data_IF_897041270733
#
_entry.id   IF_897041270733
#
_cell.length_a   1.000
_cell.length_b   1.000
_cell.length_c   1.000
_cell.angle_alpha   90.00
_cell.angle_beta   90.00
_cell.angle_gamma   90.00
#
_symmetry.space_group_name_H-M   'P 1'
#
loop_
_entity.id
_entity.type
_entity.pdbx_description
1 polymer ?
#
# COMPACT_ATOMS: atom_id res chain seq x y z
N UNK A 1 13.46 -17.24 -45.77
CA UNK A 1 14.25 -17.16 -44.93
C UNK A 1 14.65 -15.16 -44.57
N UNK A 2 13.03 -14.68 -44.24
CA UNK A 2 13.38 -13.20 -44.03
C UNK A 2 12.27 -13.60 -42.50
N UNK A 3 11.87 -13.87 -41.67
CA UNK A 3 10.93 -13.70 -40.91
C UNK A 3 11.45 -13.52 -39.18
N UNK A 4 12.96 -13.17 -39.17
CA UNK A 4 13.84 -13.36 -38.09
C UNK A 4 13.93 -12.36 -37.78
N UNK A 5 14.03 -10.89 -38.47
CA UNK A 5 15.02 -9.67 -38.56
C UNK A 5 13.91 -8.50 -37.62
N UNK A 6 12.53 -8.52 -38.59
CA UNK A 6 11.30 -7.83 -37.89
C UNK A 6 11.08 -8.19 -36.54
N UNK A 7 11.57 -9.34 -36.27
CA UNK A 7 10.87 -9.81 -34.85
C UNK A 7 11.93 -9.25 -33.57
N UNK A 8 12.99 -9.13 -34.22
CA UNK A 8 14.22 -8.52 -33.50
C UNK A 8 14.00 -7.28 -33.53
N UNK A 9 14.16 -6.41 -34.52
CA UNK A 9 13.95 -4.99 -34.73
C UNK A 9 12.90 -4.62 -34.06
N UNK A 10 11.44 -5.15 -33.74
CA UNK A 10 10.57 -5.06 -32.99
C UNK A 10 10.91 -4.82 -31.69
N UNK A 11 11.65 -5.50 -31.24
CA UNK A 11 11.79 -6.11 -29.94
C UNK A 11 12.80 -5.12 -29.18
N UNK A 12 13.84 -4.66 -30.13
CA UNK A 12 14.38 -3.41 -29.58
C UNK A 12 13.88 -1.98 -29.44
N UNK A 13 12.94 -2.07 -30.39
CA UNK A 13 11.93 -0.76 -30.41
C UNK A 13 11.57 -0.41 -29.32
N UNK A 14 10.82 -1.70 -28.74
CA UNK A 14 10.23 -1.69 -27.61
C UNK A 14 11.21 -1.86 -26.35
N UNK A 15 12.03 -2.23 -26.16
CA UNK A 15 13.30 -1.89 -25.23
C UNK A 15 13.48 -0.07 -25.42
N UNK A 16 13.98 -0.11 -26.20
CA UNK A 16 14.36 1.41 -26.14
C UNK A 16 12.65 2.62 -25.49
N UNK A 17 11.81 2.34 -26.16
CA UNK A 17 10.34 3.30 -25.93
C UNK A 17 9.78 2.54 -24.22
N UNK A 18 10.22 1.38 -23.78
CA UNK A 18 9.68 1.10 -22.67
C UNK A 18 11.01 1.14 -21.25
N UNK A 19 12.11 1.78 -21.73
CA UNK A 19 12.73 2.54 -20.63
C UNK A 19 12.51 3.73 -20.30
N UNK A 20 11.99 4.64 -21.12
CA UNK A 20 11.53 5.91 -21.21
C UNK A 20 10.16 6.19 -20.40
N UNK A 21 9.10 4.70 -20.34
CA UNK A 21 7.87 4.79 -19.87
C UNK A 21 7.75 4.48 -18.95
N UNK A 22 8.76 3.70 -18.01
CA UNK A 22 8.98 3.34 -17.05
C UNK A 22 8.05 2.08 -16.38
N UNK A 23 7.80 1.37 -18.29
CA UNK A 23 6.91 0.09 -17.93
C UNK A 23 8.36 -1.48 -18.07
N UNK A 24 7.72 -2.63 -16.54
CA UNK A 24 8.43 -4.03 -17.36
C UNK A 24 8.11 -4.50 -18.56
N UNK A 25 9.30 -4.07 -19.11
CA UNK A 25 9.20 -4.92 -20.49
C UNK A 25 8.83 -6.26 -21.15
N UNK A 26 8.43 -7.15 -20.17
CA UNK A 26 8.02 -8.63 -20.04
C UNK A 26 6.54 -8.48 -20.74
N UNK A 27 5.83 -7.72 -19.78
CA UNK A 27 4.51 -7.04 -20.12
C UNK A 27 3.94 -6.55 -21.39
N UNK A 28 4.88 -5.96 -21.76
CA UNK A 28 4.74 -4.89 -23.25
C UNK A 28 4.75 -5.79 -24.50
N UNK A 29 5.59 -7.35 -24.74
CA UNK A 29 5.85 -8.07 -25.48
C UNK A 29 4.38 -8.65 -25.88
N UNK A 30 3.69 -9.25 -24.98
CA UNK A 30 2.25 -10.15 -25.22
C UNK A 30 1.01 -9.63 -25.75
N UNK A 31 1.00 -8.60 -25.63
CA UNK A 31 0.06 -7.77 -26.19
C UNK A 31 -0.47 -7.63 -27.26
N UNK A 32 -0.50 -8.26 -28.58
CA UNK A 32 -0.89 -8.03 -29.65
C UNK A 32 -1.91 -7.38 -29.45
N UNK A 33 -1.97 -6.12 -29.58
CA UNK A 33 -3.20 -5.30 -29.77
C UNK A 33 -3.80 -5.12 -31.58
N UNK A 34 -5.35 -5.75 -31.63
CA UNK A 34 -5.85 -5.69 -32.66
C UNK A 34 -7.41 -4.41 -32.62
N UNK A 35 -8.15 -4.10 -33.73
CA UNK A 35 -9.30 -3.80 -33.49
C UNK A 35 -10.05 -4.43 -33.22
N UNK A 36 -10.65 -3.77 -32.48
CA UNK A 36 -12.16 -4.47 -31.55
C UNK A 36 -11.53 -5.21 -29.73
N UNK A 37 -10.15 -4.86 -29.92
CA UNK A 37 -9.63 -5.79 -28.28
C UNK A 37 -10.37 -4.21 -27.81
N UNK A 38 -10.61 -4.84 -26.72
CA UNK A 38 -10.80 -3.72 -25.15
C UNK A 38 -9.76 -3.75 -24.27
N UNK A 39 -9.05 -2.56 -24.02
CA UNK A 39 -8.16 -1.77 -23.85
C UNK A 39 -8.12 -0.52 -22.79
N UNK A 40 -7.76 -0.65 -21.71
CA UNK A 40 -7.33 -0.26 -20.53
C UNK A 40 -5.90 0.38 -20.58
N UNK A 41 -5.52 2.30 -20.37
CA UNK A 41 -4.29 2.53 -19.98
C UNK A 41 -3.55 1.72 -18.74
N UNK A 42 -2.08 1.34 -19.14
CA UNK A 42 -1.48 0.45 -18.53
C UNK A 42 -1.17 1.42 -16.62
N UNK A 43 -1.06 0.38 -16.04
CA UNK A 43 -0.71 1.20 -14.49
C UNK A 43 0.59 1.41 -14.61
N UNK A 44 0.68 2.82 -13.78
CA UNK A 44 1.94 3.29 -13.05
C UNK A 44 2.68 2.35 -12.55
N UNK A 45 3.98 2.35 -12.76
CA UNK A 45 4.82 1.60 -11.94
C UNK A 45 4.85 1.86 -10.18
N UNK A 46 4.34 0.83 -9.77
CA UNK A 46 4.11 1.50 -8.20
C UNK A 46 2.53 1.67 -7.69
N UNK A 47 1.63 1.64 -8.56
CA UNK A 47 0.51 2.30 -8.31
C UNK A 47 -0.22 1.16 -8.66
N UNK A 48 -1.07 0.97 -7.72
CA UNK A 48 -2.60 -0.27 -7.42
C UNK A 48 -3.91 0.81 -7.77
N UNK A 49 -3.67 1.92 -8.08
CA UNK A 49 -4.51 3.42 -8.39
C UNK A 49 -5.38 3.13 -9.83
N UNK A 50 -6.40 3.32 -9.27
CA UNK A 50 -6.90 2.89 -11.13
C UNK A 50 -7.88 4.72 -11.56
N UNK A 51 -7.22 5.75 -10.56
CA UNK A 51 -8.04 6.86 -10.35
C UNK A 51 -7.33 7.59 -11.17
N UNK A 52 -6.36 7.78 -11.83
CA UNK A 52 -5.60 8.58 -13.06
C UNK A 52 -5.18 7.45 -14.37
N UNK A 53 -5.90 6.85 -14.62
CA UNK A 53 -6.01 6.41 -16.16
C UNK A 53 -6.45 7.06 -17.22
N UNK A 54 -5.73 7.39 -18.34
CA UNK A 54 -6.30 8.39 -19.49
C UNK A 54 -7.82 7.44 -20.09
N UNK A 55 -7.14 6.23 -20.11
CA UNK A 55 -8.63 5.61 -20.82
C UNK A 55 -8.59 4.39 -19.57
N UNK A 56 -9.78 4.68 -18.33
CA UNK A 56 -10.28 3.22 -17.77
C UNK A 56 -10.62 2.01 -18.61
N UNK A 57 -11.13 2.20 -19.78
CA UNK A 57 -11.93 1.23 -20.25
C UNK A 57 -12.40 1.83 -21.86
N UNK A 58 -12.36 1.50 -22.85
CA UNK A 58 -12.36 1.33 -23.94
C UNK A 58 -12.14 0.29 -25.48
N UNK A 59 -12.26 1.05 -26.46
CA UNK A 59 -11.96 -0.55 -27.51
C UNK A 59 -11.67 0.42 -28.67
N UNK A 60 -10.77 -0.33 -29.20
CA UNK A 60 -9.83 -0.22 -30.37
C UNK A 60 -10.57 -0.01 -31.46
N UNK A 61 -10.94 1.27 -32.20
CA UNK A 61 -11.67 1.21 -33.34
C UNK A 61 -10.56 1.46 -34.55
N UNK A 62 -9.01 1.71 -34.54
CA UNK A 62 -8.32 1.85 -35.44
C UNK A 62 -7.06 1.44 -35.25
N UNK A 63 -5.40 1.58 -35.72
CA UNK A 63 -4.92 1.34 -35.65
C UNK A 63 -4.06 2.56 -37.19
N UNK A 64 -2.90 3.29 -36.02
CA UNK A 64 -2.17 4.40 -37.02
C UNK A 64 -0.59 3.45 -37.73
N UNK A 65 -0.12 4.04 -38.63
CA UNK A 65 0.82 3.43 -39.21
C UNK A 65 2.14 4.21 -38.42
N UNK A 66 2.21 4.41 -37.10
CA UNK A 66 2.82 5.31 -36.19
C UNK A 66 2.88 4.55 -35.04
N UNK A 67 1.98 3.05 -34.86
CA UNK A 67 2.11 2.42 -33.70
C UNK A 67 1.17 3.06 -32.20
N UNK A 68 0.26 3.97 -32.94
CA UNK A 68 -0.24 4.72 -32.25
C UNK A 68 -2.23 4.19 -32.40
N UNK A 69 -2.97 3.82 -31.51
CA UNK A 69 -4.39 3.27 -31.74
C UNK A 69 -5.16 4.06 -31.31
N UNK A 70 -5.96 4.30 -32.37
CA UNK A 70 -7.50 5.17 -31.86
C UNK A 70 -8.37 4.55 -31.17
N UNK A 71 -8.88 4.62 -30.00
CA UNK A 71 -9.40 4.10 -29.01
C UNK A 71 -10.84 4.65 -28.85
N UNK A 72 -11.95 4.09 -29.09
CA UNK A 72 -13.68 4.60 -28.18
C UNK A 72 -13.73 4.64 -26.89
N UNK A 73 -13.96 5.92 -26.25
CA UNK A 73 -14.28 5.59 -24.78
C UNK A 73 -15.48 5.99 -24.28
N UNK A 74 -16.11 5.20 -23.59
CA UNK A 74 -17.42 5.70 -23.29
C UNK A 74 -17.61 7.18 -22.58
N UNK A 75 -18.76 8.06 -23.02
CA UNK A 75 -18.60 9.18 -22.79
C UNK A 75 -17.55 10.18 -23.35
N UNK A 76 -16.45 9.91 -24.48
CA UNK A 76 -15.93 11.17 -25.48
C UNK A 76 -16.73 10.82 -26.75
N UNK A 77 -16.92 11.68 -27.45
CA UNK A 77 -17.62 11.68 -29.08
C UNK A 77 -16.39 10.86 -29.83
N UNK A 78 -15.09 11.50 -30.24
CA UNK A 78 -14.37 11.56 -30.56
C UNK A 78 -13.19 9.93 -30.19
N UNK A 79 -12.67 8.95 -30.96
CA UNK A 79 -11.55 8.59 -30.29
C UNK A 79 -10.18 8.99 -30.05
N UNK A 80 -10.21 8.29 -28.90
CA UNK A 80 -8.61 8.94 -28.33
C UNK A 80 -7.41 8.91 -29.11
N UNK A 81 -6.14 9.26 -29.25
CA UNK A 81 -5.28 8.79 -29.63
C UNK A 81 -4.16 8.45 -28.90
N UNK A 82 -3.79 7.09 -28.77
CA UNK A 82 -3.01 6.49 -27.27
C UNK A 82 -1.90 5.78 -27.97
N UNK A 83 -0.72 5.80 -27.99
CA UNK A 83 0.10 4.93 -28.11
C UNK A 83 -0.20 3.91 -27.59
N UNK A 84 0.59 2.72 -28.24
CA UNK A 84 -0.04 1.25 -28.30
C UNK A 84 1.04 0.65 -26.66
N UNK A 85 2.20 1.10 -26.45
CA UNK A 85 2.79 0.78 -25.39
C UNK A 85 2.14 1.13 -24.07
N UNK A 86 0.85 2.10 -24.27
CA UNK A 86 0.68 2.80 -23.01
C UNK A 86 -0.41 1.94 -22.66
N UNK A 87 -0.88 1.12 -23.97
CA UNK A 87 -2.29 0.44 -23.57
C UNK A 87 -2.01 -0.91 -23.22
N UNK A 88 -3.10 -1.71 -22.64
CA UNK A 88 -2.94 -3.18 -22.22
C UNK A 88 -4.23 -3.74 -22.75
N UNK A 89 -4.18 -4.97 -22.89
CA UNK A 89 -5.47 -5.76 -23.44
C UNK A 89 -6.10 -5.89 -21.91
N UNK A 90 -7.39 -5.58 -22.29
CA UNK A 90 -8.45 -6.04 -21.10
C UNK A 90 -9.66 -7.64 -21.39
N UNK A 91 -9.25 -8.70 -21.56
CA UNK A 91 -9.91 -9.59 -21.67
C UNK A 91 -10.90 -10.02 -20.41
N UNK A 92 -12.21 -10.27 -20.53
CA UNK A 92 -12.65 -11.17 -19.62
C UNK A 92 -12.64 -10.07 -18.22
N UNK A 93 -12.54 -9.04 -18.26
CA UNK A 93 -12.29 -7.69 -16.92
C UNK A 93 -11.17 -7.96 -16.56
N UNK A 94 -10.16 -8.67 -17.40
CA UNK A 94 -8.93 -8.92 -16.53
C UNK A 94 -7.78 -8.48 -17.52
N UNK A 95 -6.76 -7.91 -17.08
CA UNK A 95 -5.40 -7.63 -18.17
C UNK A 95 -4.15 -8.23 -17.37
N UNK A 96 -3.24 -8.61 -17.96
CA UNK A 96 -1.75 -9.06 -17.39
C UNK A 96 -1.74 -7.54 -16.42
N UNK A 97 -0.92 -8.42 -14.77
CA UNK A 97 -0.39 -7.19 -14.28
C UNK A 97 -1.71 -7.56 -13.17
N UNK A 98 -2.73 -7.64 -13.55
CA UNK A 98 -3.40 -7.81 -12.22
C UNK A 98 -3.56 -8.58 -11.14
N UNK A 99 -4.08 -8.47 -9.81
CA UNK A 99 -3.94 -9.58 -8.50
C UNK A 99 -5.46 -10.18 -8.89
N UNK A 100 -4.94 -11.33 -8.74
CA UNK A 100 -6.01 -12.13 -8.60
C UNK A 100 -6.11 -13.66 -8.00
N UNK A 101 -7.25 -13.81 -7.35
CA UNK A 101 -7.30 -14.79 -6.94
C UNK A 101 -7.98 -16.04 -7.30
N UNK A 102 -7.31 -17.79 -7.10
CA UNK A 102 -8.43 -18.42 -7.53
C UNK A 102 -9.45 -18.67 -6.65
N UNK A 103 -10.63 -19.07 -7.48
CA UNK A 103 -12.14 -19.32 -6.39
C UNK A 103 -11.63 -20.45 -5.75
N UNK A 104 -12.46 -20.95 -4.94
CA UNK A 104 -12.68 -21.84 -3.46
C UNK A 104 -12.85 -22.59 -4.27
N UNK A 105 -13.97 -23.14 -5.38
CA UNK A 105 -14.79 -23.93 -5.85
C UNK A 105 -13.90 -25.09 -6.92
N UNK A 106 -12.76 -24.12 -7.35
CA UNK A 106 -11.51 -24.91 -7.78
C UNK A 106 -10.12 -25.23 -7.55
N UNK A 107 -10.42 -24.47 -6.03
CA UNK A 107 -8.90 -25.29 -5.33
C UNK A 107 -9.34 -26.81 -4.59
N UNK A 108 -8.20 -27.50 -4.86
CA UNK A 108 -8.11 -28.53 -4.11
C UNK A 108 -7.25 -28.48 -2.92
N UNK A 109 -8.65 -28.75 -1.91
CA UNK A 109 -8.50 -27.78 -0.29
C UNK A 109 -7.08 -29.18 0.19
N UNK A 110 -7.30 -30.13 -0.64
CA UNK A 110 -6.23 -31.48 -0.13
C UNK A 110 -4.80 -31.54 -0.16
N UNK A 111 -4.72 -30.61 -1.67
CA UNK A 111 -3.14 -30.51 -2.44
C UNK A 111 -2.88 -29.50 -2.07
N UNK A 112 -4.05 -27.85 -2.14
CA UNK A 112 -3.15 -27.21 -2.28
C UNK A 112 -2.14 -26.30 -1.12
N UNK A 113 -0.80 -26.22 -1.64
CA UNK A 113 0.45 -25.75 -0.91
C UNK A 113 0.87 -24.36 -1.50
N UNK A 114 0.65 -23.56 -2.47
CA UNK A 114 0.07 -22.13 -3.33
C UNK A 114 -0.79 -21.45 -2.20
N UNK A 115 -0.15 -19.97 -2.20
CA UNK A 115 -1.08 -18.88 -2.18
C UNK A 115 -2.14 -19.27 -3.11
N UNK A 116 -3.12 -18.82 -2.36
CA UNK A 116 -4.86 -18.47 -3.79
C UNK A 116 -4.71 -16.97 -3.79
N UNK A 117 -3.76 -16.23 -3.80
CA UNK A 117 -3.61 -15.00 -4.73
C UNK A 117 -2.24 -14.81 -5.24
N UNK A 118 -2.27 -14.54 -6.59
CA UNK A 118 -1.36 -14.18 -7.70
C UNK A 118 -1.25 -13.09 -8.50
N UNK A 119 -0.06 -13.02 -9.37
CA UNK A 119 -0.78 -12.08 -10.81
C UNK A 119 -0.32 -12.88 -11.91
N UNK A 120 -1.48 -12.11 -12.53
CA UNK A 120 -1.83 -12.60 -13.96
C UNK A 120 -0.47 -12.51 -15.05
N UNK A 121 0.22 -13.48 -14.96
CA UNK A 121 1.23 -13.33 -16.18
C UNK A 121 0.72 -13.64 -17.82
N UNK A 122 -0.77 -13.89 -18.37
CA UNK A 122 -0.98 -13.62 -19.60
C UNK A 122 -2.71 -13.64 -19.67
N UNK A 123 -3.56 -12.87 -20.30
CA UNK A 123 -4.59 -13.23 -21.08
C UNK A 123 -4.97 -13.94 -21.88
N UNK A 124 -5.21 -14.61 -22.46
CA UNK A 124 -6.06 -14.90 -24.02
C UNK A 124 -7.56 -14.38 -24.37
N UNK A 125 -7.55 -14.17 -25.74
CA UNK A 125 -8.39 -13.58 -25.90
C UNK A 125 -10.20 -14.78 -25.97
N UNK A 126 -9.35 -16.13 -25.85
CA UNK A 126 -10.26 -17.42 -25.42
C UNK A 126 -10.73 -17.89 -23.59
N UNK A 127 -10.34 -16.62 -22.87
CA UNK A 127 -9.64 -16.59 -21.66
C UNK A 127 -9.09 -17.78 -20.97
N UNK A 128 -8.09 -17.91 -22.16
CA UNK A 128 -6.97 -18.74 -21.11
C UNK A 128 -5.98 -18.00 -20.56
N UNK A 129 -5.74 -18.32 -19.35
CA UNK A 129 -4.87 -17.72 -18.45
C UNK A 129 -3.39 -18.45 -18.02
N UNK A 130 -2.72 -17.82 -17.42
CA UNK A 130 -1.10 -18.20 -16.73
C UNK A 130 -1.42 -17.08 -15.36
N UNK A 131 -0.73 -17.80 -14.43
CA UNK A 131 -0.90 -16.87 -13.39
C UNK A 131 0.38 -17.46 -12.09
N UNK A 132 1.22 -16.45 -11.85
CA UNK A 132 2.00 -16.69 -10.72
C UNK A 132 1.84 -16.82 -9.30
N UNK A 133 1.48 -18.19 -8.85
CA UNK A 133 1.45 -17.98 -7.42
C UNK A 133 2.36 -18.52 -6.62
N UNK A 134 2.29 -17.87 -5.55
CA UNK A 134 3.38 -18.50 -4.46
C UNK A 134 3.47 -20.22 -3.99
N UNK A 135 4.36 -20.68 -4.11
CA UNK A 135 4.70 -22.47 -3.85
C UNK A 135 4.23 -22.97 -4.73
N UNK A 136 4.01 -22.19 -6.11
CA UNK A 136 4.17 -23.38 -7.53
C UNK A 136 5.89 -22.80 -8.33
N UNK A 137 5.90 -23.75 -8.66
CA UNK A 137 7.53 -23.99 -9.59
C UNK A 137 7.45 -23.63 -10.92
N UNK A 138 5.96 -23.30 -11.29
CA UNK A 138 5.88 -22.63 -12.50
C UNK A 138 4.54 -22.45 -12.92
N UNK A 139 3.92 -21.49 -13.65
CA UNK A 139 2.72 -20.60 -13.36
C UNK A 139 2.00 -21.55 -13.68
N UNK A 140 0.67 -21.00 -13.32
CA UNK A 140 -0.73 -21.55 -12.54
C UNK A 140 -1.66 -21.56 -14.44
N UNK A 141 -1.78 -22.66 -14.71
CA UNK A 141 -2.85 -22.05 -16.12
C UNK A 141 -4.00 -22.92 -15.99
N UNK A 142 -4.69 -21.89 -16.41
CA UNK A 142 -6.65 -22.18 -16.47
C UNK A 142 -7.56 -21.40 -17.29
N UNK A 143 -8.14 -21.23 -16.80
CA UNK A 143 -9.36 -20.07 -17.73
C UNK A 143 -10.00 -19.17 -16.31
N UNK A 144 -10.11 -17.89 -17.36
CA UNK A 144 -10.25 -16.21 -16.02
C UNK A 144 -11.72 -16.50 -15.44
N UNK A 145 -12.39 -17.67 -16.12
CA UNK A 145 -13.68 -17.90 -15.00
C UNK A 145 -13.55 -18.69 -13.51
N UNK A 146 -12.45 -19.06 -13.01
CA UNK A 146 -11.58 -19.67 -12.15
C UNK A 146 -10.85 -18.79 -11.51
N UNK A 147 -10.84 -17.12 -11.41
CA UNK A 147 -9.92 -16.51 -11.18
C UNK A 147 -10.94 -15.03 -10.55
N UNK A 148 -11.29 -14.33 -9.64
CA UNK A 148 -11.64 -13.81 -9.25
C UNK A 148 -10.29 -11.96 -9.18
N UNK A 149 -10.82 -10.99 -8.91
CA UNK A 149 -9.94 -9.57 -8.54
C UNK A 149 -9.88 -10.33 -7.37
N UNK A 150 -8.33 -9.51 -6.80
CA UNK A 150 -7.77 -9.63 -5.63
C UNK A 150 -7.60 -8.41 -5.19
N UNK A 151 -7.18 -7.80 -3.93
CA UNK A 151 -6.12 -6.78 -3.63
C UNK A 151 -5.30 -6.08 -3.91
N UNK A 152 -4.48 -5.54 -4.64
CA UNK A 152 -3.17 -4.83 -5.22
C UNK A 152 -2.64 -4.49 -4.19
N UNK A 153 -1.18 -4.85 -3.95
CA UNK A 153 -0.49 -4.32 -3.29
C UNK A 153 0.65 -3.14 -3.85
N UNK A 154 1.03 -2.19 -3.38
CA UNK A 154 1.94 -1.21 -4.05
C UNK A 154 3.48 -0.62 -3.09
N UNK A 155 4.31 -0.48 -3.76
CA UNK A 155 5.52 -0.36 -3.10
C UNK A 155 5.48 0.90 -2.43
N UNK A 156 5.50 0.98 -0.69
CA UNK A 156 5.50 2.30 -0.25
C UNK A 156 4.34 2.29 0.89
N UNK A 157 3.36 0.94 0.14
CA UNK A 157 2.07 0.46 1.59
C UNK A 157 2.49 -0.11 2.67
N UNK A 158 2.03 0.03 3.78
CA UNK A 158 2.26 -0.72 5.02
C UNK A 158 1.36 -1.68 5.37
N UNK A 159 1.86 -2.64 5.49
CA UNK A 159 1.08 -3.76 5.84
C UNK A 159 0.83 -4.69 7.11
N UNK A 160 0.71 -5.36 7.18
CA UNK A 160 0.55 -6.60 8.52
C UNK A 160 -0.22 -7.41 8.99
N UNK A 161 0.27 -8.53 9.11
CA UNK A 161 -0.48 -9.92 9.16
C UNK A 161 -2.12 -9.84 9.51
N UNK A 162 -3.23 -10.09 8.65
CA UNK A 162 -4.21 -9.95 9.41
C UNK A 162 -4.62 -10.68 10.43
N UNK A 163 -5.89 -10.56 11.48
CA UNK A 163 -6.02 -10.81 12.87
C UNK A 163 -6.53 -12.36 12.30
N UNK A 164 -6.38 -13.21 13.46
CA UNK A 164 -6.56 -14.46 13.56
C UNK A 164 -6.14 -15.53 12.62
N UNK A 165 -5.39 -15.16 12.26
CA UNK A 165 -3.94 -16.00 11.30
C UNK A 165 -3.43 -16.74 12.35
N UNK A 166 -3.17 -18.03 12.36
CA UNK A 166 -2.29 -18.75 13.54
C UNK A 166 -1.38 -18.63 13.11
N UNK A 167 -1.25 -19.53 11.66
CA UNK A 167 -0.07 -19.94 11.03
C UNK A 167 0.12 -18.93 9.71
N UNK A 168 1.51 -18.32 9.63
CA UNK A 168 1.70 -17.52 8.36
C UNK A 168 2.76 -18.34 7.89
N UNK A 169 2.49 -18.10 5.98
CA UNK A 169 3.44 -18.96 5.03
C UNK A 169 5.08 -18.82 5.38
N UNK A 170 5.07 -17.52 5.69
CA UNK A 170 6.50 -17.00 5.82
C UNK A 170 6.77 -16.19 7.50
N UNK A 171 7.99 -16.17 7.91
CA UNK A 171 8.46 -15.64 9.04
C UNK A 171 7.87 -14.40 9.19
N UNK A 172 7.52 -13.55 10.06
CA UNK A 172 7.23 -12.26 10.34
C UNK A 172 7.38 -11.29 11.48
N UNK A 173 7.95 -9.89 11.07
CA UNK A 173 8.99 -9.54 12.81
C UNK A 173 8.12 -9.40 13.55
N UNK A 174 8.15 -9.44 14.91
CA UNK A 174 6.91 -9.23 16.39
C UNK A 174 7.95 -8.05 17.15
N UNK A 175 7.23 -7.39 17.20
CA UNK A 175 7.04 -6.67 18.65
C UNK A 175 7.63 -7.34 20.17
N UNK A 176 8.37 -6.20 20.84
CA UNK A 176 8.53 -6.68 22.06
C UNK A 176 7.01 -6.91 22.85
N UNK A 177 6.15 -6.40 22.69
CA UNK A 177 4.50 -6.89 23.44
C UNK A 177 4.29 -7.73 22.39
N UNK A 178 4.84 -9.04 21.85
CA UNK A 178 4.33 -10.15 20.74
C UNK A 178 3.46 -9.30 20.21
N UNK A 179 2.96 -8.43 20.07
CA UNK A 179 2.18 -8.06 18.43
C UNK A 179 2.89 -8.25 17.15
N UNK A 180 2.29 -8.71 15.87
CA UNK A 180 3.09 -8.92 14.64
C UNK A 180 3.08 -7.15 14.58
N UNK A 181 4.58 -6.83 13.90
CA UNK A 181 4.96 -5.71 13.70
C UNK A 181 4.39 -4.88 12.11
N UNK A 182 4.36 -4.21 12.26
CA UNK A 182 3.71 -3.23 10.32
C UNK A 182 5.03 -2.97 10.17
N UNK A 183 4.73 -3.66 8.58
CA UNK A 183 6.13 -3.61 7.76
C UNK A 183 5.74 -2.42 6.26
N UNK A 184 7.06 -1.76 5.44
CA UNK A 184 6.45 -1.48 4.66
C UNK A 184 6.94 -2.33 3.76
N UNK A 185 6.25 -2.28 2.55
CA UNK A 185 6.37 -2.97 1.01
C UNK A 185 7.78 -2.22 0.39
N UNK A 186 8.55 -2.98 0.36
CA UNK A 186 9.42 -2.89 -0.68
C UNK A 186 9.32 -3.22 -2.11
N UNK A 187 8.89 -4.06 -2.45
CA UNK A 187 8.79 -4.43 -3.50
C UNK A 187 7.70 -5.79 -3.76
N UNK A 188 6.99 -6.19 -4.61
CA UNK A 188 6.12 -6.99 -5.02
C UNK A 188 6.77 -7.84 -6.27
N UNK A 189 6.97 -9.08 -5.97
CA UNK A 189 7.41 -9.92 -6.87
C UNK A 189 6.42 -10.77 -8.06
N UNK A 190 7.03 -10.94 -8.86
CA UNK A 190 6.02 -11.73 -10.49
C UNK A 190 5.05 -12.49 -9.73
N UNK A 191 5.42 -13.23 -8.50
CA UNK A 191 4.23 -14.35 -7.87
C UNK A 191 3.14 -13.23 -6.98
N UNK A 192 3.27 -12.46 -6.65
CA UNK A 192 2.41 -11.87 -5.87
C UNK A 192 3.12 -11.22 -4.31
N UNK A 193 4.01 -12.66 -4.02
CA UNK A 193 4.92 -11.88 -2.67
C UNK A 193 5.25 -10.79 -2.48
N UNK A 194 5.37 -10.46 -1.39
CA UNK A 194 5.59 -8.99 -1.16
C UNK A 194 7.02 -8.87 0.04
N UNK A 195 7.95 -7.81 -0.53
CA UNK A 195 9.38 -7.51 0.56
C UNK A 195 9.01 -6.69 1.59
N UNK A 196 9.24 -6.86 2.46
CA UNK A 196 8.60 -6.24 3.78
C UNK A 196 9.66 -5.69 4.57
N UNK A 197 9.63 -4.10 4.82
CA UNK A 197 10.81 -4.28 5.76
C UNK A 197 10.09 -3.45 7.28
N UNK A 198 10.80 -3.71 8.47
CA UNK A 198 10.76 -2.80 9.39
C UNK A 198 11.51 -1.70 10.05
N UNK A 199 11.47 -0.83 9.44
CA UNK A 199 12.18 0.69 10.17
C UNK A 199 11.58 1.42 11.45
N UNK A 200 10.58 0.89 11.90
CA UNK A 200 10.33 0.88 13.55
C UNK A 200 10.41 0.19 14.16
N UNK A 201 11.45 -0.86 13.88
CA UNK A 201 12.05 -2.01 14.37
C UNK A 201 13.58 -1.84 15.03
N UNK A 202 13.88 -1.65 16.16
CA UNK A 202 15.48 -1.56 16.78
C UNK A 202 15.68 -2.78 16.73
N UNK A 203 15.54 -3.40 15.65
CA UNK A 203 16.51 -5.26 16.17
C UNK A 203 18.05 -5.22 16.09
N UNK A 204 18.64 -4.39 17.47
CA UNK A 204 19.98 -4.62 17.37
C UNK A 204 20.72 -5.83 17.19
N UNK A 205 21.22 -5.92 15.67
CA UNK A 205 22.18 -7.09 15.68
C UNK A 205 21.67 -7.82 14.08
N UNK A 206 20.83 -7.42 13.80
CA UNK A 206 19.85 -8.27 12.04
C UNK A 206 20.52 -7.59 11.47
N UNK A 207 21.25 -8.00 10.28
CA UNK A 207 21.83 -7.57 9.13
C UNK A 207 20.81 -7.33 7.81
N UNK A 208 19.45 -7.32 7.76
CA UNK A 208 18.88 -7.47 6.86
C UNK A 208 17.33 -8.25 7.66
N UNK A 209 16.61 -6.27 7.43
CA UNK A 209 15.43 -6.61 8.62
C UNK A 209 13.95 -6.97 7.48
N UNK A 210 14.46 -7.60 6.45
CA UNK A 210 12.99 -7.86 5.81
C UNK A 210 12.72 -9.32 5.77
N UNK A 211 11.29 -9.18 5.19
CA UNK A 211 10.89 -10.75 5.37
C UNK A 211 9.73 -10.84 4.21
N UNK A 212 9.87 -11.78 3.64
CA UNK A 212 8.36 -12.41 2.89
C UNK A 212 7.58 -12.21 3.07
N UNK A 213 6.24 -11.28 2.26
CA UNK A 213 4.71 -11.77 2.93
C UNK A 213 4.16 -12.55 1.67
N UNK A 214 2.89 -13.30 2.16
CA UNK A 214 1.90 -13.58 1.42
C UNK A 214 0.78 -12.92 1.42
N UNK A 215 0.73 -12.20 0.38
CA UNK A 215 -0.81 -10.78 -0.40
C UNK A 215 -2.07 -11.48 0.76
N UNK A 216 -2.51 -12.95 0.69
CA UNK A 216 -3.71 -13.27 1.22
C UNK A 216 -3.88 -13.42 2.47
N UNK A 217 -2.24 -13.16 3.16
CA UNK A 217 -2.40 -13.66 4.64
C UNK A 217 -2.05 -12.23 5.38
N UNK A 218 -1.55 -10.81 4.58
CA UNK A 218 -1.41 -9.64 5.15
C UNK A 218 -2.69 -8.70 4.94
N UNK A 219 -3.27 -7.32 5.57
CA UNK A 219 -4.15 -6.78 5.16
C UNK A 219 -3.22 -5.09 5.45
N UNK A 220 -4.27 -4.26 4.42
CA UNK A 220 -3.12 -2.92 4.41
C UNK A 220 -3.87 -1.99 5.73
N UNK A 221 -2.27 -1.18 6.00
CA UNK A 221 -2.49 -0.41 7.20
C UNK A 221 -2.42 0.95 6.78
N UNK A 222 -3.58 1.50 7.16
CA UNK A 222 -3.64 3.01 6.93
C UNK A 222 -4.09 3.51 8.04
N UNK A 223 -3.76 5.28 8.34
CA UNK A 223 -4.38 5.87 9.57
C UNK A 223 -5.86 5.61 9.90
N UNK A 224 -6.52 5.77 8.80
CA UNK A 224 -7.99 5.42 9.02
C UNK A 224 -8.61 3.97 9.52
N UNK A 225 -7.85 2.69 9.22
CA UNK A 225 -8.25 1.67 9.70
C UNK A 225 -7.31 1.07 11.16
N UNK A 226 -6.45 2.05 11.40
CA UNK A 226 -5.68 1.99 12.51
C UNK A 226 -7.07 2.43 14.07
N UNK A 227 -6.98 1.59 14.73
CA UNK A 227 -7.63 2.01 16.12
C UNK A 227 -7.20 2.57 17.02
N UNK A 228 -7.68 3.07 17.43
CA UNK A 228 -7.26 4.14 18.78
C UNK A 228 -5.98 4.78 18.29
N UNK A 229 -5.70 6.29 18.99
CA UNK A 229 -4.97 6.74 18.82
C UNK A 229 -3.17 6.43 19.09
N UNK A 230 -3.15 5.43 19.75
CA UNK A 230 -1.57 5.19 19.94
C UNK A 230 -1.54 4.09 18.47
N UNK A 231 -2.36 3.40 17.97
CA UNK A 231 -1.90 2.16 16.99
C UNK A 231 -1.84 3.61 15.81
N UNK A 232 -2.51 4.84 15.62
CA UNK A 232 -2.07 5.79 14.52
C UNK A 232 -0.78 6.68 14.70
N UNK A 233 -0.56 6.91 15.59
CA UNK A 233 0.40 7.50 15.88
C UNK A 233 1.74 6.33 15.98
N UNK A 234 1.52 5.66 16.20
CA UNK A 234 2.56 4.08 16.04
C UNK A 234 2.85 3.76 13.96
N UNK A 235 1.78 4.23 14.06
CA UNK A 235 2.10 3.94 12.22
C UNK A 235 2.50 5.09 11.84
N UNK A 236 2.50 6.29 12.61
CA UNK A 236 3.35 7.58 11.60
C UNK A 236 4.38 7.30 11.75
N UNK A 237 4.89 6.79 13.42
CA UNK A 237 6.40 6.53 13.58
C UNK A 237 7.53 6.07 12.63
N UNK A 238 6.34 4.61 11.91
CA UNK A 238 6.44 3.27 10.53
C UNK A 238 7.07 4.11 9.45
N UNK A 239 6.21 5.80 9.36
CA UNK A 239 6.64 6.01 7.84
C UNK A 239 8.08 6.77 8.17
N UNK A 240 7.93 7.61 9.29
CA UNK A 240 9.07 8.31 9.40
C UNK A 240 9.77 8.74 10.79
N UNK A 241 10.99 8.42 10.32
CA UNK A 241 11.95 8.04 11.73
C UNK A 241 12.17 9.05 12.63
N UNK A 242 11.60 10.67 12.22
CA UNK A 242 11.73 11.84 12.77
C UNK A 242 10.57 12.04 13.58
N UNK A 243 9.49 11.42 13.13
CA UNK A 243 8.63 11.42 14.02
C UNK A 243 8.51 11.17 15.96
N UNK A 244 9.53 10.39 16.11
CA UNK A 244 9.17 9.94 17.69
C UNK A 244 10.22 11.31 18.47
N UNK A 245 11.56 11.91 17.67
CA UNK A 245 12.14 12.95 18.15
C UNK A 245 11.39 14.29 17.90
N UNK A 246 10.57 14.61 17.21
CA UNK A 246 9.69 15.70 17.03
C UNK A 246 8.57 15.65 18.07
N UNK A 247 8.05 14.42 18.69
CA UNK A 247 6.69 14.67 19.53
C UNK A 247 7.67 14.50 20.48
N UNK A 248 8.90 13.97 21.14
CA UNK A 248 9.19 14.07 21.88
C UNK A 248 9.65 15.36 22.39
N UNK A 249 10.52 16.63 21.30
CA UNK A 249 10.58 17.89 21.46
C UNK A 249 9.31 18.69 21.92
N UNK A 250 8.20 18.50 20.64
CA UNK A 250 6.96 18.78 20.84
C UNK A 250 6.34 18.98 22.51
N UNK A 251 6.11 17.45 22.94
CA UNK A 251 5.94 17.42 24.44
C UNK A 251 6.78 18.21 25.53
N UNK A 252 8.42 18.27 25.36
CA UNK A 252 9.06 19.29 26.08
C UNK A 252 9.48 20.93 25.92
N UNK A 253 8.31 21.22 24.64
CA UNK A 253 7.95 22.36 24.76
C UNK A 253 6.74 22.89 25.21
N UNK A 254 5.62 22.22 24.99
CA UNK A 254 4.55 22.40 25.81
C UNK A 254 4.66 22.54 27.21
N UNK A 255 5.66 21.69 27.54
CA UNK A 255 5.59 21.65 29.08
C UNK A 255 6.42 22.90 29.63
N UNK A 256 7.33 23.59 29.12
CA UNK A 256 7.97 24.88 29.04
C UNK A 256 6.71 25.99 29.29
N UNK A 257 6.05 26.12 27.82
CA UNK A 257 5.58 27.48 28.20
C UNK A 257 4.06 26.95 28.84
N UNK A 258 3.49 25.64 29.23
CA UNK A 258 2.54 26.03 30.36
C UNK A 258 3.12 25.79 32.04
N UNK A 259 4.23 25.26 31.82
CA UNK A 259 5.15 25.88 33.31
C UNK A 259 5.48 26.95 33.60
N UNK A 260 5.39 27.78 32.96
CA UNK A 260 5.81 29.22 32.60
C UNK A 260 4.18 29.92 33.43
N UNK A 261 3.29 29.18 33.63
CA UNK A 261 2.03 30.28 33.76
C UNK A 261 1.55 29.74 35.19
N UNK A 262 2.47 28.84 36.63
CA UNK A 262 2.40 28.63 37.37
C UNK A 262 3.45 29.24 38.44
N UNK A 263 4.28 29.86 37.71
CA UNK A 263 5.55 30.46 38.79
C UNK A 263 5.45 31.87 38.19
N UNK A 264 4.52 32.73 38.76
CA UNK A 264 4.24 34.06 38.03
C UNK A 264 3.53 35.07 39.07
N UNK A 265 3.49 35.07 40.37
CA UNK A 265 2.80 36.03 41.21
C UNK A 265 3.54 35.82 42.09
N UNK A 266 4.61 36.15 42.67
CA UNK A 266 5.60 36.40 43.58
C UNK A 266 5.20 37.99 44.05
N UNK A 267 4.39 38.57 44.54
CA UNK A 267 4.20 39.96 45.17
C UNK A 267 5.01 39.75 46.58
N UNK A 268 6.03 40.48 46.57
CA UNK A 268 6.74 41.30 47.47
C UNK A 268 5.83 42.44 47.78
N UNK A 269 5.71 41.81 49.81
CA UNK A 269 5.70 43.41 50.47
C UNK A 269 5.91 43.02 52.19
N UNK A 270 6.23 43.75 53.00
CA UNK A 270 7.01 43.21 54.18
C UNK A 270 6.61 43.46 55.18
N UNK A 271 7.48 43.12 56.66
CA UNK A 271 7.60 42.49 57.76
C UNK A 271 6.43 43.03 58.87
N UNK A 272 5.91 41.95 60.08
CA UNK A 272 5.49 41.56 60.84
C UNK A 272 4.43 40.75 61.70
N UNK A 273 4.91 39.95 62.50
CA UNK A 273 3.82 39.31 64.06
C UNK A 273 3.16 37.77 63.60
N UNK A 274 4.29 36.92 64.13
CA UNK A 274 4.02 35.41 65.51
C UNK A 274 2.91 34.79 64.90
N UNK A 275 3.77 33.67 65.25
CA UNK A 275 2.98 32.22 65.45
C UNK A 275 1.16 31.71 64.86
N UNK A 276 1.58 30.44 64.16
CA UNK A 276 0.70 29.10 64.71
C UNK A 276 1.17 27.70 63.75
N UNK A 277 1.12 27.03 64.55
CA UNK A 277 1.19 25.50 63.86
C UNK A 277 0.14 25.08 63.17
N UNK A 278 0.17 24.39 61.60
CA UNK A 278 -0.88 23.77 61.91
C UNK A 278 0.00 22.62 60.90
N UNK A 279 0.39 21.29 60.94
CA UNK A 279 0.63 19.88 59.47
C UNK A 279 -0.60 20.02 59.04
N UNK A 280 0.10 19.19 57.33
CA UNK A 280 -0.83 18.48 56.67
C UNK A 280 -0.18 17.94 55.43
N UNK A 281 -0.56 16.88 55.69
CA UNK A 281 0.43 16.01 54.42
C UNK A 281 0.60 16.17 52.92
N UNK A 282 1.79 15.94 52.54
CA UNK A 282 1.86 15.73 51.20
C UNK A 282 0.75 14.37 50.41
N UNK A 283 -0.17 14.68 49.36
CA UNK A 283 -0.60 13.59 48.64
C UNK A 283 -0.26 14.33 47.29
N UNK A 284 0.54 13.37 46.61
CA UNK A 284 0.73 13.96 44.83
C UNK A 284 -0.04 12.71 44.29
N UNK A 285 -0.72 13.20 43.47
CA UNK A 285 -1.51 12.44 42.42
C UNK A 285 -0.92 12.55 41.02
N UNK A 286 -0.39 11.63 40.70
CA UNK A 286 0.03 11.52 39.67
C UNK A 286 -0.93 11.92 38.33
N UNK A 287 0.17 12.57 37.51
CA UNK A 287 -0.30 13.59 36.22
C UNK A 287 -1.33 12.77 35.11
N UNK A 288 -0.97 11.06 34.92
CA UNK A 288 -1.23 10.56 33.94
C UNK A 288 -3.21 10.41 34.49
N UNK A 289 -3.51 10.96 35.27
CA UNK A 289 -5.15 10.45 35.31
C UNK A 289 -5.82 12.29 34.81
N UNK A 290 -5.34 13.06 34.95
CA UNK A 290 -6.27 14.34 34.56
C UNK A 290 -5.76 14.68 32.85
N UNK A 291 -5.02 13.43 31.73
CA UNK A 291 -5.08 13.79 30.52
C UNK A 291 -6.55 12.51 30.10
N UNK A 292 -6.63 11.91 30.98
CA UNK A 292 -7.67 10.57 30.70
C UNK A 292 -8.96 11.39 30.95
N UNK A 293 -9.24 12.47 31.90
CA UNK A 293 -10.54 13.15 32.48
C UNK A 293 -10.44 14.05 31.28
N UNK A 294 -9.59 14.88 30.25
CA UNK A 294 -10.08 15.70 29.30
C UNK A 294 -10.33 15.24 28.22
N UNK A 295 -10.48 14.17 27.36
CA UNK A 295 -10.64 13.43 26.60
C UNK A 295 -11.98 13.15 26.47
N UNK A 296 -12.63 13.25 27.58
CA UNK A 296 -14.02 12.27 27.61
C UNK A 296 -15.58 13.68 27.67
N UNK A 297 -14.94 15.05 27.20
CA UNK A 297 -16.04 16.00 26.97
C UNK A 297 -16.54 16.32 25.62
N UNK A 298 -17.68 16.63 25.65
CA UNK A 298 -18.30 16.57 24.16
C UNK A 298 -17.99 18.03 23.73
N UNK A 299 -17.05 18.49 22.95
CA UNK A 299 -17.92 19.55 22.39
C UNK A 299 -16.14 20.60 22.13
N UNK A 300 -15.23 20.27 21.24
CA UNK A 300 -14.54 20.77 20.49
C UNK A 300 -14.44 21.19 19.17
N UNK A 301 -15.33 21.79 18.49
CA UNK A 301 -14.92 22.61 17.59
C UNK A 301 -14.82 23.86 17.46
N UNK A 302 -13.49 24.38 17.07
CA UNK A 302 -13.33 26.37 16.69
C UNK A 302 -14.61 26.56 15.54
N UNK A 303 -15.08 28.02 16.48
CA UNK A 303 -16.13 28.29 15.97
C UNK A 303 -15.52 29.14 14.68
N UNK A 304 -14.45 29.11 13.80
CA UNK A 304 -14.18 29.68 12.45
C UNK A 304 -13.65 29.15 11.87
N UNK A 305 -15.23 28.54 10.88
CA UNK A 305 -15.06 28.14 9.65
C UNK A 305 -16.13 27.53 9.55
N UNK A 306 -17.36 28.31 9.49
CA UNK A 306 -18.67 28.68 8.39
C UNK A 306 -18.55 29.10 7.37
N UNK A 307 -18.75 28.69 6.32
CA UNK A 307 -18.62 28.91 4.75
C UNK A 307 -19.19 27.82 3.92
#
# INVERSE_FOLDING_TARGET
VLNGDYSVARRRAIEDAAGDLGYTEWFLSKDHLIVGDTVRSRKALNSCRAGNMEIPEGVIVGQDQNGSALVRVHGIHDPVRVHMLRLERVSHGLASGDCVRLKEEVMDKEKTKHSPVGILHSIDRDGSVTVGFIGMETLWKGNSSHLQMAEAYSVGQFVRPKPGILSLRFQWARRRDGEWATGRILRVYPNGSLLVKFPGLLMFGAEEDTFVADPSEVELVSFHNSPGIVKKYRHLEDFHWVVRPAMIALSLFATIKFGSFVLGRSKRRPPHGKESQTEAQSQQRPVIEAVVEAANGPGWLPRQLRF
#
